data_IF_100485410362
#
_entry.id   IF_100485410362
#
_cell.length_a   1.000
_cell.length_b   1.000
_cell.length_c   1.000
_cell.angle_alpha   90.00
_cell.angle_beta   90.00
_cell.angle_gamma   90.00
#
_symmetry.space_group_name_H-M   'P 1'
#
loop_
_entity.id
_entity.type
_entity.pdbx_description
1 polymer ?
#
# COMPACT_ATOMS: atom_id res chain seq x y z
N UNK A 1 -32.32 62.33 3.19
CA UNK A 1 -31.32 62.27 2.67
C UNK A 1 -31.67 60.44 2.17
N UNK A 2 -31.98 60.82 0.74
CA UNK A 2 -31.12 60.88 -0.36
C UNK A 2 -29.69 59.87 -0.06
N UNK A 3 -29.22 58.47 -0.79
CA UNK A 3 -29.53 58.09 -2.06
C UNK A 3 -29.20 56.52 -2.82
N UNK A 4 -29.95 56.65 -3.54
CA UNK A 4 -29.94 55.65 -4.77
C UNK A 4 -29.31 53.84 -4.61
N UNK A 5 -29.80 53.37 -5.40
CA UNK A 5 -31.15 52.89 -6.26
C UNK A 5 -29.61 52.62 -7.62
N UNK A 6 -29.20 51.43 -8.18
CA UNK A 6 -28.57 51.27 -8.97
C UNK A 6 -28.86 50.05 -9.86
N UNK A 7 -30.10 49.82 -10.59
CA UNK A 7 -29.90 49.08 -11.44
C UNK A 7 -29.50 49.17 -12.78
N UNK A 8 -28.38 48.04 -13.23
CA UNK A 8 -27.86 47.77 -14.98
C UNK A 8 -28.09 47.22 -15.93
N UNK A 9 -29.46 47.36 -16.60
CA UNK A 9 -29.27 46.49 -17.86
C UNK A 9 -28.46 46.69 -19.37
N UNK A 10 -28.27 46.05 -20.27
CA UNK A 10 -27.84 45.95 -21.19
C UNK A 10 -26.34 44.97 -21.52
N UNK A 11 -26.25 45.01 -22.44
CA UNK A 11 -27.06 45.03 -23.93
C UNK A 11 -26.33 43.04 -24.86
N UNK A 12 -27.38 42.73 -25.56
CA UNK A 12 -27.76 41.94 -26.58
C UNK A 12 -26.54 42.17 -27.74
N UNK A 13 -25.88 41.19 -28.15
CA UNK A 13 -25.30 40.75 -29.73
C UNK A 13 -25.72 39.84 -30.21
N UNK A 14 -26.02 40.20 -30.96
CA UNK A 14 -25.90 39.44 -32.75
C UNK A 14 -25.66 37.43 -33.32
N UNK A 15 -26.77 37.48 -34.16
CA UNK A 15 -26.43 36.12 -34.51
C UNK A 15 -26.14 35.76 -35.99
N UNK A 16 -26.10 34.60 -36.53
CA UNK A 16 -26.14 34.56 -37.96
C UNK A 16 -24.95 34.05 -38.67
N UNK A 17 -24.39 32.93 -39.53
CA UNK A 17 -24.04 32.62 -40.90
C UNK A 17 -23.82 31.00 -41.21
N UNK A 18 -24.60 30.35 -41.23
CA UNK A 18 -24.71 30.26 -42.46
C UNK A 18 -23.92 28.92 -43.36
N UNK A 19 -24.45 28.03 -43.48
CA UNK A 19 -23.78 26.39 -44.27
C UNK A 19 -23.62 26.91 -46.08
N UNK A 20 -22.69 25.49 -45.76
CA UNK A 20 -22.11 24.74 -46.94
C UNK A 20 -21.37 23.57 -46.94
N UNK A 21 -21.82 22.58 -47.95
CA UNK A 21 -21.38 21.14 -47.71
C UNK A 21 -19.99 21.05 -48.68
N UNK A 22 -18.73 20.50 -48.95
CA UNK A 22 -18.34 20.19 -49.64
C UNK A 22 -18.31 18.63 -49.87
N UNK A 23 -18.20 18.23 -50.47
CA UNK A 23 -18.19 17.12 -51.21
C UNK A 23 -16.54 15.99 -51.26
N UNK A 24 -16.75 15.36 -51.38
CA UNK A 24 -15.53 14.47 -51.62
C UNK A 24 -14.66 14.12 -52.14
N UNK A 25 -13.13 13.87 -52.10
CA UNK A 25 -13.52 12.84 -52.92
C UNK A 25 -12.78 11.31 -52.24
N UNK A 26 -13.01 10.12 -52.32
CA UNK A 26 -12.99 8.69 -52.30
C UNK A 26 -11.54 7.89 -52.33
N UNK A 27 -10.95 6.69 -51.20
CA UNK A 27 -10.37 6.08 -51.24
C UNK A 27 -8.89 6.28 -51.02
N UNK A 28 -8.51 5.48 -50.16
CA UNK A 28 -7.18 4.35 -50.08
C UNK A 28 -7.40 3.55 -48.82
N UNK A 29 -7.80 2.48 -48.89
CA UNK A 29 -7.37 1.56 -48.02
C UNK A 29 -6.17 1.17 -48.15
N UNK A 30 -5.59 2.20 -46.71
CA UNK A 30 -3.78 1.67 -46.09
C UNK A 30 -4.55 1.07 -45.13
N UNK A 31 -4.27 -0.58 -44.88
CA UNK A 31 -4.25 -1.41 -44.38
C UNK A 31 -3.08 -1.15 -43.33
N UNK A 32 -2.90 -0.25 -42.32
CA UNK A 32 -2.03 -0.23 -41.50
C UNK A 32 -1.78 -0.88 -40.56
N UNK A 33 -1.71 -2.20 -40.53
CA UNK A 33 -1.09 -3.10 -39.55
C UNK A 33 0.48 -2.47 -39.03
N UNK A 34 0.22 -1.81 -38.26
CA UNK A 34 0.91 -0.51 -37.10
C UNK A 34 1.55 -2.28 -36.37
N UNK A 35 2.50 -2.57 -36.99
CA UNK A 35 3.52 -3.53 -36.13
C UNK A 35 3.37 -3.45 -34.77
N UNK A 36 2.67 -4.83 -34.10
CA UNK A 36 3.32 -5.37 -32.81
C UNK A 36 4.43 -5.21 -32.61
N UNK A 37 5.21 -4.17 -31.98
CA UNK A 37 6.51 -3.86 -32.26
C UNK A 37 6.50 -4.18 -30.26
N UNK A 38 6.70 -5.21 -30.09
CA UNK A 38 7.25 -6.28 -29.06
C UNK A 38 8.20 -5.01 -27.99
N UNK A 39 7.43 -3.98 -27.27
CA UNK A 39 7.76 -3.30 -26.28
C UNK A 39 8.37 -4.00 -25.61
N UNK A 40 9.78 -3.89 -25.98
CA UNK A 40 10.57 -4.51 -25.06
C UNK A 40 10.26 -4.02 -23.48
N UNK A 41 10.47 -4.91 -22.83
CA UNK A 41 10.04 -4.23 -21.25
C UNK A 41 11.49 -4.06 -20.53
N UNK A 42 11.01 -2.75 -20.20
CA UNK A 42 12.11 -2.05 -19.74
C UNK A 42 12.40 -2.97 -18.19
N UNK A 43 14.25 -3.03 -18.42
CA UNK A 43 15.06 -3.99 -17.81
C UNK A 43 14.00 -3.90 -16.59
N UNK A 44 14.15 -5.29 -15.51
CA UNK A 44 13.64 -4.75 -14.20
C UNK A 44 14.81 -4.95 -13.08
N UNK A 45 14.84 -3.60 -12.84
CA UNK A 45 16.01 -2.88 -11.90
C UNK A 45 15.66 -3.55 -10.04
N UNK A 46 15.02 -4.49 -10.44
CA UNK A 46 14.59 -4.63 -8.76
C UNK A 46 16.21 -5.56 -8.14
N UNK A 47 16.61 -5.18 -7.38
CA UNK A 47 17.30 -6.63 -6.07
C UNK A 47 17.06 -7.50 -5.64
N UNK A 48 15.71 -7.56 -5.25
CA UNK A 48 14.90 -8.48 -4.31
C UNK A 48 13.55 -9.01 -5.48
N UNK A 49 13.93 -10.27 -5.69
CA UNK A 49 12.55 -10.56 -6.65
C UNK A 49 11.75 -12.02 -5.74
N UNK A 50 10.75 -12.40 -6.16
CA UNK A 50 10.56 -13.59 -5.63
C UNK A 50 11.15 -14.53 -6.03
N UNK A 51 11.77 -15.70 -5.31
CA UNK A 51 12.60 -16.71 -5.83
C UNK A 51 11.49 -17.71 -6.64
N UNK A 52 11.51 -18.44 -7.52
CA UNK A 52 10.97 -19.81 -8.08
C UNK A 52 10.76 -20.06 -7.69
N UNK A 53 8.41 -20.30 -8.10
CA UNK A 53 8.03 -20.92 -7.05
C UNK A 53 7.35 -20.19 -5.79
N UNK A 54 7.78 -19.16 -5.58
CA UNK A 54 7.83 -18.03 -4.36
C UNK A 54 6.50 -17.40 -5.97
N UNK A 55 5.69 -16.29 -5.05
CA UNK A 55 4.95 -15.14 -5.52
C UNK A 55 5.24 -13.80 -4.63
N UNK A 56 5.15 -12.87 -5.65
CA UNK A 56 5.57 -11.28 -5.33
C UNK A 56 3.62 -10.48 -4.53
N UNK A 57 2.72 -11.54 -4.69
CA UNK A 57 1.52 -11.33 -4.57
C UNK A 57 0.40 -12.58 -2.98
N UNK A 58 1.23 -12.38 -2.11
CA UNK A 58 1.11 -13.24 -1.31
C UNK A 58 -0.64 -12.71 -0.89
N UNK A 59 -1.13 -13.75 -0.84
CA UNK A 59 -2.68 -13.70 0.01
C UNK A 59 -2.50 -14.13 1.38
N UNK A 60 -1.61 -14.74 1.80
CA UNK A 60 -1.57 -15.33 3.34
C UNK A 60 -0.09 -15.45 4.19
N UNK A 61 -0.23 -15.52 5.33
CA UNK A 61 0.72 -15.07 6.38
C UNK A 61 2.04 -15.86 5.34
N UNK A 62 1.73 -17.56 5.55
CA UNK A 62 2.89 -18.52 4.98
C UNK A 62 3.14 -18.13 3.90
N UNK A 63 2.20 -17.56 2.57
CA UNK A 63 2.93 -17.63 1.50
C UNK A 63 3.97 -15.87 1.39
N UNK A 64 3.59 -14.96 2.35
CA UNK A 64 4.80 -14.04 2.88
C UNK A 64 5.62 -14.42 3.29
N UNK A 65 5.76 -15.70 4.43
CA UNK A 65 6.74 -15.90 4.62
C UNK A 65 7.66 -17.24 3.78
N UNK A 66 7.08 -17.66 2.95
CA UNK A 66 7.73 -18.31 1.59
C UNK A 66 8.31 -17.31 0.71
N UNK A 67 8.13 -15.98 0.56
CA UNK A 67 8.03 -14.99 -0.04
C UNK A 67 9.63 -14.60 0.22
N UNK A 68 9.55 -14.42 1.94
CA UNK A 68 10.97 -13.03 2.50
C UNK A 68 11.67 -14.79 2.28
N UNK A 69 11.65 -15.96 3.13
CA UNK A 69 12.59 -17.24 2.70
C UNK A 69 13.10 -16.91 1.31
N UNK A 70 12.70 -16.70 0.57
CA UNK A 70 13.14 -16.96 -0.57
C UNK A 70 14.36 -15.80 -1.35
N UNK A 71 14.17 -14.45 -0.53
CA UNK A 71 14.62 -13.40 -0.68
C UNK A 71 16.44 -13.96 -0.67
N UNK A 72 17.23 -12.96 -1.22
CA UNK A 72 18.50 -12.92 -0.68
C UNK A 72 18.94 -12.77 0.90
N UNK A 73 19.71 -13.75 1.43
CA UNK A 73 19.94 -13.08 2.96
C UNK A 73 21.12 -12.26 2.98
N UNK A 74 21.32 -11.40 3.98
CA UNK A 74 20.44 -11.10 4.97
C UNK A 74 19.24 -10.45 4.29
N UNK A 75 17.83 -10.89 4.39
CA UNK A 75 16.58 -10.23 4.09
C UNK A 75 16.75 -8.98 4.72
N UNK A 76 16.23 -7.86 4.21
CA UNK A 76 15.95 -6.47 4.66
C UNK A 76 14.35 -6.26 3.97
N UNK A 77 13.72 -5.96 5.71
CA UNK A 77 12.04 -5.50 5.07
C UNK A 77 11.93 -4.73 3.62
N UNK A 78 12.76 -3.74 3.79
CA UNK A 78 12.64 -3.12 2.24
C UNK A 78 12.83 -3.92 1.01
N UNK A 79 13.70 -5.15 1.02
CA UNK A 79 13.20 -5.73 0.11
C UNK A 79 12.35 -6.76 -0.01
N UNK A 80 11.25 -7.12 1.14
CA UNK A 80 10.24 -7.82 1.03
C UNK A 80 9.50 -6.80 0.20
N UNK A 81 9.31 -5.80 0.39
CA UNK A 81 8.22 -3.84 -0.25
C UNK A 81 8.89 -4.06 -2.00
N UNK A 82 10.38 -4.36 -2.00
CA UNK A 82 10.76 -4.10 -3.19
C UNK A 82 10.27 -5.56 -3.94
N UNK A 83 10.02 -7.04 -3.43
CA UNK A 83 9.96 -7.83 -4.20
C UNK A 83 8.39 -7.91 -4.85
N UNK A 84 7.83 -7.52 -3.85
CA UNK A 84 6.40 -7.51 -4.17
C UNK A 84 5.88 -6.98 -5.59
N UNK A 85 4.64 -7.57 -6.48
CA UNK A 85 4.53 -6.99 -7.99
C UNK A 85 4.00 -5.74 -7.62
N UNK A 86 3.76 -5.46 -8.91
CA UNK A 86 3.00 -4.39 -9.40
C UNK A 86 1.93 -4.25 -9.79
N UNK A 87 0.93 -3.56 -10.00
CA UNK A 87 1.09 -1.59 -9.12
C UNK A 87 0.50 -2.29 -7.45
N UNK A 88 1.50 -1.62 -6.66
CA UNK A 88 1.36 -1.79 -5.13
C UNK A 88 0.36 -0.99 -4.76
N UNK A 89 -0.95 -1.62 -4.33
CA UNK A 89 -1.89 -0.65 -3.78
C UNK A 89 -1.44 -0.12 -1.86
N UNK A 90 -1.92 1.06 -1.58
CA UNK A 90 -1.43 1.45 -0.39
C UNK A 90 -2.61 2.36 -0.19
N UNK A 91 -2.51 2.87 1.53
CA UNK A 91 -3.15 3.34 2.25
C UNK A 91 -2.01 3.88 3.25
N UNK A 92 -1.78 5.77 3.82
CA UNK A 92 -1.49 5.97 4.92
C UNK A 92 -1.72 6.40 6.06
N UNK A 93 -1.33 6.30 7.04
CA UNK A 93 -2.13 6.97 8.17
C UNK A 93 -1.19 7.46 9.12
N UNK A 94 -1.10 9.03 9.66
CA UNK A 94 -0.40 9.82 10.33
C UNK A 94 -0.70 9.46 12.42
N UNK A 95 -1.88 8.14 12.37
CA UNK A 95 -2.31 8.10 13.54
C UNK A 95 -0.82 7.40 14.25
N UNK A 96 -1.12 7.27 15.61
CA UNK A 96 -0.05 6.96 16.62
C UNK A 96 -1.01 6.02 17.87
N UNK A 97 -2.07 5.94 17.56
CA UNK A 97 -3.22 4.81 18.16
C UNK A 97 -2.76 3.28 17.46
N UNK A 98 -1.76 2.87 17.51
CA UNK A 98 -1.10 1.63 17.61
C UNK A 98 0.15 1.29 18.13
N UNK A 99 0.65 0.22 17.95
CA UNK A 99 2.01 -0.53 18.89
C UNK A 99 3.04 0.05 17.54
N UNK A 100 2.97 0.00 16.71
CA UNK A 100 3.81 0.45 15.50
C UNK A 100 3.26 1.60 15.00
N UNK A 101 3.84 2.92 15.65
CA UNK A 101 3.12 4.22 16.03
C UNK A 101 3.71 4.77 14.68
N UNK A 102 2.81 5.63 13.46
CA UNK A 102 3.48 6.58 12.70
C UNK A 102 4.06 7.94 13.97
N UNK A 103 5.30 8.18 13.07
CA UNK A 103 6.44 9.54 13.32
C UNK A 103 5.23 10.65 12.78
N UNK A 104 4.81 11.13 12.50
CA UNK A 104 3.74 12.22 11.79
C UNK A 104 3.79 11.81 10.47
N UNK A 105 3.22 13.03 9.88
CA UNK A 105 3.06 12.69 8.02
C UNK A 105 4.02 12.52 7.11
N UNK A 106 5.48 12.68 7.45
CA UNK A 106 6.94 12.74 6.69
C UNK A 106 6.86 10.93 7.19
N UNK A 107 6.56 10.62 7.81
CA UNK A 107 6.90 9.36 8.11
C UNK A 107 5.23 8.44 8.54
N UNK A 108 4.77 7.99 7.66
CA UNK A 108 3.44 7.95 8.14
C UNK A 108 3.28 6.02 8.26
N UNK A 109 2.49 5.33 9.31
CA UNK A 109 2.20 3.66 9.30
C UNK A 109 1.50 3.88 7.60
N UNK A 110 2.17 2.87 6.94
CA UNK A 110 1.45 2.62 5.19
C UNK A 110 0.85 1.27 5.45
N UNK A 111 -0.22 0.81 4.91
CA UNK A 111 -0.94 -0.49 4.60
C UNK A 111 -0.76 -0.40 3.21
N UNK A 112 -0.02 -1.79 2.82
CA UNK A 112 0.53 -2.13 1.37
C UNK A 112 -0.72 -3.66 1.49
N UNK A 113 -1.16 -3.46 0.44
CA UNK A 113 -1.86 -4.62 -0.41
C UNK A 113 -1.42 -5.58 -1.32
N UNK A 114 -0.66 -6.91 -0.96
CA UNK A 114 0.24 -7.37 -1.95
C UNK A 114 -0.84 -8.50 -3.21
N UNK A 115 -2.09 -8.54 -1.82
CA UNK A 115 -3.60 -9.31 -2.57
C UNK A 115 -4.44 -8.69 -1.69
N UNK A 116 -5.71 -9.54 -1.91
CA UNK A 116 -6.76 -8.68 -1.20
C UNK A 116 -6.94 -9.43 -0.13
N UNK A 117 -6.51 -10.95 0.51
CA UNK A 117 -6.66 -11.31 1.65
C UNK A 117 -5.81 -11.03 2.57
N UNK A 118 -4.44 -10.06 2.06
CA UNK A 118 -2.88 -10.13 2.86
C UNK A 118 -2.98 -8.10 2.99
N UNK A 119 -3.30 -7.96 4.04
CA UNK A 119 -2.11 -6.47 3.86
C UNK A 119 -0.90 -6.30 5.18
N UNK A 120 0.10 -5.59 4.55
CA UNK A 120 1.22 -5.41 4.89
C UNK A 120 0.92 -4.01 5.72
N UNK A 121 2.08 -3.71 6.82
CA UNK A 121 2.07 -2.38 7.69
C UNK A 121 3.44 -2.15 8.05
N UNK A 122 3.83 -1.06 7.53
CA UNK A 122 5.37 -0.84 7.37
C UNK A 122 5.04 0.34 8.04
N UNK A 123 5.99 1.11 8.98
CA UNK A 123 6.61 2.24 9.05
C UNK A 123 8.17 2.82 8.53
N UNK A 124 8.66 3.73 7.80
CA UNK A 124 9.40 4.31 7.17
C UNK A 124 10.64 4.59 7.87
N UNK A 125 10.15 4.75 8.94
CA UNK A 125 10.88 5.45 10.04
C UNK A 125 11.03 5.00 11.47
N UNK A 126 11.52 5.14 12.44
CA UNK A 126 11.41 4.72 14.35
C UNK A 126 11.71 3.78 14.49
N UNK A 127 11.74 3.28 15.74
CA UNK A 127 12.20 2.12 16.69
C UNK A 127 11.64 0.76 15.48
N UNK A 128 10.58 1.11 15.29
CA UNK A 128 9.89 -0.19 14.63
C UNK A 128 9.60 -0.36 13.07
N UNK A 129 10.70 0.69 12.57
CA UNK A 129 10.84 0.80 10.84
C UNK A 129 11.45 -1.08 10.19
N UNK A 130 12.21 -1.70 11.03
CA UNK A 130 12.82 -3.08 11.05
C UNK A 130 11.70 -3.79 10.92
N UNK A 131 10.11 -3.98 11.29
CA UNK A 131 9.38 -4.81 11.56
C UNK A 131 8.14 -4.56 10.73
N UNK A 132 7.65 -5.67 9.85
CA UNK A 132 6.86 -5.77 9.22
C UNK A 132 5.29 -6.54 9.76
N UNK A 133 4.69 -5.84 10.43
CA UNK A 133 2.89 -6.34 10.68
C UNK A 133 2.20 -6.94 10.19
N UNK A 134 1.72 -8.26 9.59
CA UNK A 134 0.80 -8.61 9.17
C UNK A 134 -0.86 -8.82 8.97
N UNK A 135 -1.63 -8.28 8.26
CA UNK A 135 -2.83 -8.91 8.45
C UNK A 135 -3.54 -9.89 7.53
N UNK A 136 -3.86 -11.05 7.79
CA UNK A 136 -4.35 -11.86 6.97
C UNK A 136 -5.85 -11.78 7.31
N UNK A 137 -6.65 -11.61 6.48
CA UNK A 137 -8.35 -11.80 6.52
C UNK A 137 -8.62 -12.75 6.45
N UNK A 138 -9.44 -13.50 7.41
CA UNK A 138 -10.17 -14.69 6.95
C UNK A 138 -12.19 -14.63 7.21
N UNK A 139 -12.02 -13.71 7.31
CA UNK A 139 -13.50 -13.32 6.96
C UNK A 139 -13.07 -11.29 6.01
N UNK A 140 -14.47 -11.10 5.99
CA UNK A 140 -14.48 -9.41 5.54
C UNK A 140 -13.96 -8.64 6.77
N UNK A 141 -14.00 -9.10 7.94
CA UNK A 141 -14.21 -7.99 8.80
C UNK A 141 -13.14 -8.96 10.40
N UNK A 142 -12.17 -9.60 9.94
CA UNK A 142 -11.87 -10.60 11.04
C UNK A 142 -10.51 -10.83 10.18
N UNK A 143 -9.04 -10.87 10.86
CA UNK A 143 -7.85 -11.00 10.33
C UNK A 143 -6.98 -11.48 11.14
N UNK A 144 -6.39 -12.56 11.39
CA UNK A 144 -5.07 -12.67 11.51
C UNK A 144 -4.02 -12.18 11.74
N UNK A 145 -3.30 -11.83 12.84
CA UNK A 145 -2.42 -10.96 13.04
C UNK A 145 -0.44 -11.89 13.53
N UNK A 146 0.25 -11.07 12.43
CA UNK A 146 1.54 -12.18 12.75
C UNK A 146 2.41 -10.87 12.49
N UNK A 147 3.76 -10.69 12.89
CA UNK A 147 5.03 -10.04 12.65
C UNK A 147 6.18 -10.84 12.16
N UNK A 148 6.61 -10.60 11.68
CA UNK A 148 8.51 -10.41 10.90
C UNK A 148 9.53 -9.82 11.55
N UNK A 149 10.24 -9.61 12.24
CA UNK A 149 11.41 -8.80 12.56
C UNK A 149 12.59 -8.79 11.28
N UNK A 150 12.80 -7.66 11.36
CA UNK A 150 14.71 -7.81 9.85
C UNK A 150 15.44 -7.45 10.88
N UNK A 151 16.41 -7.37 10.45
CA UNK A 151 16.64 -8.41 9.01
C UNK A 151 17.02 -9.68 9.43
N UNK A 152 16.66 -10.56 8.77
CA UNK A 152 16.37 -12.00 8.47
C UNK A 152 17.60 -12.63 8.35
N UNK A 153 18.44 -13.30 9.07
CA UNK A 153 19.62 -13.50 9.03
C UNK A 153 20.18 -15.13 8.57
N UNK A 154 18.52 -15.99 8.85
CA UNK A 154 17.87 -17.28 8.28
C UNK A 154 16.33 -17.10 7.40
N UNK A 155 16.85 -17.90 7.90
CA UNK A 155 15.20 -18.67 7.35
C UNK A 155 13.86 -18.82 8.60
N UNK A 156 12.90 -18.04 8.32
CA UNK A 156 11.47 -18.04 9.63
C UNK A 156 10.57 -18.89 8.88
N UNK A 157 9.87 -19.29 9.96
CA UNK A 157 8.40 -20.14 9.63
C UNK A 157 7.26 -18.87 10.31
N UNK A 158 5.95 -19.21 9.58
CA UNK A 158 4.78 -19.02 9.85
C UNK A 158 4.62 -19.25 11.87
N UNK A 159 4.67 -20.27 12.16
CA UNK A 159 4.60 -20.28 13.35
C UNK A 159 5.61 -19.19 14.52
N UNK A 160 6.50 -19.03 13.94
CA UNK A 160 7.46 -17.87 14.74
C UNK A 160 7.11 -16.13 14.39
N UNK A 161 6.23 -16.05 13.24
CA UNK A 161 5.80 -15.06 13.21
C UNK A 161 4.25 -14.69 14.12
N UNK A 162 3.87 -15.60 13.83
CA UNK A 162 2.68 -15.70 14.96
C UNK A 162 2.70 -15.63 16.04
N UNK A 163 4.08 -16.37 16.74
CA UNK A 163 4.21 -16.01 17.73
C UNK A 163 5.02 -14.64 18.57
N UNK A 164 5.86 -14.22 17.08
CA UNK A 164 5.69 -12.95 17.98
C UNK A 164 4.72 -11.93 18.42
N UNK A 165 3.71 -11.92 17.59
CA UNK A 165 2.61 -11.16 18.62
C UNK A 165 1.88 -11.60 19.54
N UNK A 166 2.27 -12.72 20.17
CA UNK A 166 2.03 -13.30 21.45
C UNK A 166 2.01 -12.32 22.75
N UNK A 167 0.93 -12.31 23.63
CA UNK A 167 1.37 -12.08 24.73
C UNK A 167 2.32 -12.84 26.15
N UNK A 168 3.17 -12.51 26.40
CA UNK A 168 4.20 -13.50 26.92
C UNK A 168 3.53 -14.10 28.50
N UNK A 169 3.10 -12.97 28.49
CA UNK A 169 2.40 -12.75 30.46
C UNK A 169 1.11 -13.82 29.96
N UNK A 170 0.39 -13.71 29.18
CA UNK A 170 -1.19 -14.20 28.47
C UNK A 170 -1.18 -14.98 27.20
N UNK A 171 -0.40 -15.86 27.09
CA UNK A 171 -0.41 -16.73 26.02
C UNK A 171 -1.58 -16.79 25.04
N UNK A 172 -3.02 -16.83 25.22
CA UNK A 172 -3.52 -17.03 24.98
C UNK A 172 -4.44 -15.44 24.56
N UNK A 173 -4.01 -14.62 24.29
CA UNK A 173 -3.84 -13.68 23.87
C UNK A 173 -2.78 -12.79 22.85
N UNK A 174 -2.83 -12.29 22.21
CA UNK A 174 -1.89 -11.42 21.08
C UNK A 174 -1.48 -10.10 22.42
N UNK A 175 -0.82 -9.76 21.60
CA UNK A 175 -0.16 -7.93 22.21
C UNK A 175 -1.37 -7.06 21.36
N UNK A 176 -1.72 -7.72 20.38
CA UNK A 176 -3.10 -6.72 19.49
C UNK A 176 -3.81 -6.54 20.43
N UNK A 177 -4.20 -7.28 21.01
CA UNK A 177 -5.21 -7.40 21.87
C UNK A 177 -6.22 -5.55 22.43
N UNK A 178 -4.92 -4.79 22.84
CA UNK A 178 -5.21 -3.52 23.04
C UNK A 178 -5.44 -2.86 22.04
N UNK A 179 -5.50 -2.73 20.95
CA UNK A 179 -6.09 -1.76 19.52
C UNK A 179 -7.19 -3.02 19.23
N UNK A 180 -6.84 -4.41 18.93
CA UNK A 180 -8.13 -5.25 18.70
C UNK A 180 -8.76 -6.33 19.23
N UNK A 181 -10.46 -6.22 19.19
CA UNK A 181 -11.28 -6.61 20.17
C UNK A 181 -11.53 -8.40 19.74
N UNK A 182 -11.92 -8.99 20.53
CA UNK A 182 -13.14 -10.37 20.50
C UNK A 182 -11.52 -11.60 19.68
N UNK A 183 -10.86 -11.27 20.02
CA UNK A 183 -9.43 -12.29 20.23
C UNK A 183 -10.27 -14.20 19.52
N UNK A 184 -10.18 -14.70 19.27
CA UNK A 184 -10.37 -15.89 19.02
C UNK A 184 -9.73 -17.23 18.31
N UNK A 185 -9.26 -18.19 18.66
CA UNK A 185 -8.45 -19.15 17.90
C UNK A 185 -9.06 -19.29 16.09
N UNK A 186 -7.96 -18.97 15.33
CA UNK A 186 -8.57 -19.09 13.89
C UNK A 186 -8.52 -20.83 13.11
N UNK A 187 -9.39 -21.31 13.21
CA UNK A 187 -9.15 -22.75 12.96
C UNK A 187 -8.81 -22.80 11.07
N UNK A 188 -8.32 -21.70 10.60
CA UNK A 188 -7.93 -22.03 9.05
C UNK A 188 -6.77 -21.58 9.18
N UNK A 189 -6.16 -21.15 10.03
CA UNK A 189 -4.59 -20.49 10.24
C UNK A 189 -4.08 -21.40 11.73
N UNK A 190 -3.61 -22.21 11.82
CA UNK A 190 -2.82 -23.08 13.06
C UNK A 190 -2.39 -22.52 13.71
N UNK A 191 -2.52 -22.15 15.32
CA UNK A 191 -1.37 -21.18 15.85
C UNK A 191 -1.78 -20.13 15.80
N UNK A 192 -2.82 -19.56 14.75
CA UNK A 192 -3.31 -18.21 14.48
C UNK A 192 -4.50 -17.68 15.84
N UNK A 193 -4.69 -16.21 16.20
CA UNK A 193 -6.07 -16.02 16.55
C UNK A 193 -6.50 -14.81 15.69
N UNK A 194 -7.48 -14.93 15.19
CA UNK A 194 -7.85 -13.83 14.59
C UNK A 194 -8.63 -13.03 15.38
N UNK A 195 -9.04 -11.76 15.22
CA UNK A 195 -9.80 -10.52 15.64
C UNK A 195 -10.36 -9.42 14.77
N UNK A 196 -11.40 -8.37 15.16
CA UNK A 196 -11.59 -7.67 14.98
C UNK A 196 -10.59 -6.70 13.78
N UNK A 197 -10.80 -6.72 12.48
CA UNK A 197 -9.93 -5.76 11.48
C UNK A 197 -10.17 -4.38 11.83
N UNK A 198 -9.08 -3.59 11.71
CA UNK A 198 -9.74 -2.00 11.89
C UNK A 198 -9.28 -1.53 10.85
N UNK A 199 -10.03 -0.07 10.49
CA UNK A 199 -9.05 1.05 9.41
C UNK A 199 -8.93 1.99 10.20
N UNK A 200 -8.15 2.83 9.78
CA UNK A 200 -7.67 4.30 10.01
C UNK A 200 -8.88 5.30 10.03
N UNK A 201 -8.88 6.53 11.17
CA UNK A 201 -9.95 7.32 10.84
C UNK A 201 -9.75 8.21 9.66
N UNK A 202 -10.68 8.72 8.98
CA UNK A 202 -10.62 10.15 7.94
C UNK A 202 -9.61 11.16 8.17
N UNK A 203 -9.51 11.33 8.96
CA UNK A 203 -8.82 12.77 9.65
C UNK A 203 -7.53 11.99 9.96
N UNK A 204 -6.83 10.57 9.59
CA UNK A 204 -5.34 11.17 9.86
C UNK A 204 -5.07 10.22 8.71
N UNK A 205 -5.77 9.96 7.88
CA UNK A 205 -5.43 9.77 6.50
C UNK A 205 -4.27 10.47 5.73
N UNK A 206 -3.27 10.11 5.05
CA UNK A 206 -2.32 10.68 4.48
C UNK A 206 -2.17 11.01 2.79
N UNK A 207 -2.24 11.43 2.08
CA UNK A 207 -2.45 11.39 0.77
C UNK A 207 -1.20 11.20 -0.38
N UNK A 208 -1.71 9.88 -0.79
CA UNK A 208 -0.56 9.40 -1.90
C UNK A 208 0.45 10.41 -2.37
N UNK A 209 0.10 11.48 -3.12
CA UNK A 209 0.93 12.13 -3.55
C UNK A 209 2.06 13.02 -2.90
N UNK A 210 1.64 13.47 -1.22
CA UNK A 210 1.95 13.72 -0.33
C UNK A 210 3.23 12.65 -0.05
N UNK A 211 3.18 11.44 0.38
CA UNK A 211 3.94 10.60 0.37
C UNK A 211 4.96 10.18 -0.82
N UNK A 212 4.21 10.23 -2.33
CA UNK A 212 5.13 10.14 -3.22
C UNK A 212 6.19 11.41 -3.54
N UNK A 213 6.14 12.33 -3.06
CA UNK A 213 6.98 13.88 -3.10
C UNK A 213 8.04 13.55 -1.70
N UNK A 214 7.33 13.02 -0.54
CA UNK A 214 8.46 12.46 0.33
C UNK A 214 9.58 12.07 0.17
N UNK A 215 9.71 10.72 -1.19
CA UNK A 215 10.66 10.33 -1.87
C UNK A 215 10.97 10.73 -2.92
N UNK A 216 10.66 11.71 -3.48
CA UNK A 216 11.02 12.61 -4.70
C UNK A 216 12.18 13.28 -3.87
N UNK A 217 11.64 14.21 -2.80
CA UNK A 217 12.37 14.74 -1.89
C UNK A 217 13.84 14.40 -1.12
N UNK A 218 13.92 12.96 -0.86
CA UNK A 218 14.41 11.84 0.35
C UNK A 218 15.93 13.18 -0.10
N UNK A 219 16.63 12.70 1.15
CA UNK A 219 18.04 12.65 0.95
C UNK A 219 18.67 11.67 1.65
N UNK A 220 19.39 10.83 1.02
CA UNK A 220 19.99 9.75 0.96
C UNK A 220 21.26 9.92 2.15
N UNK A 221 21.88 10.87 2.36
CA UNK A 221 22.93 11.63 3.06
C UNK A 221 22.66 11.78 4.45
N UNK A 222 21.09 12.31 4.70
CA UNK A 222 20.98 12.34 5.65
C UNK A 222 20.05 11.50 6.66
N UNK A 223 18.77 11.10 5.62
CA UNK A 223 18.28 10.28 5.99
C UNK A 223 18.09 8.61 5.36
N UNK A 224 19.49 7.85 5.32
CA UNK A 224 19.38 6.71 4.24
C UNK A 224 18.54 5.64 4.38
N UNK A 225 18.28 5.20 6.14
CA UNK A 225 17.00 4.52 6.10
C UNK A 225 15.91 4.56 5.57
N UNK A 226 14.98 6.07 5.39
CA UNK A 226 13.89 6.58 5.06
C UNK A 226 13.94 6.30 3.64
N UNK A 227 15.08 6.96 2.88
CA UNK A 227 15.01 6.61 1.94
C UNK A 227 14.97 5.50 1.28
N UNK A 228 15.81 4.78 1.49
CA UNK A 228 15.42 3.25 1.44
C UNK A 228 14.20 2.30 1.12
N UNK A 229 13.63 3.04 2.08
CA UNK A 229 11.92 2.35 2.54
C UNK A 229 11.17 3.19 1.52
N UNK A 230 10.97 4.49 1.54
CA UNK A 230 11.09 5.07 0.52
C UNK A 230 10.88 4.36 -0.90
N UNK A 231 12.29 4.53 -1.62
CA UNK A 231 12.92 3.53 -3.03
C UNK A 231 12.01 1.97 -3.01
N UNK A 232 11.88 1.15 -1.61
CA UNK A 232 11.27 -0.02 -2.35
C UNK A 232 9.49 0.04 -2.72
N UNK A 233 9.29 1.69 -2.08
CA UNK A 233 7.98 1.64 -1.97
C UNK A 233 7.27 2.14 -4.13
N UNK A 234 8.11 2.86 -4.19
CA UNK A 234 8.16 3.48 -5.16
C UNK A 234 9.20 3.21 -6.47
N UNK A 235 10.35 3.11 -6.32
CA UNK A 235 11.09 3.17 -7.41
C UNK A 235 11.00 1.70 -8.12
N UNK A 236 10.19 0.81 -7.90
CA UNK A 236 10.29 -0.27 -9.07
C UNK A 236 8.38 -0.47 -9.62
N UNK A 237 8.07 0.42 -9.67
CA UNK A 237 6.45 0.38 -10.62
C UNK A 237 5.68 0.72 -9.61
N UNK A 238 4.17 1.78 -10.70
CA UNK A 238 3.07 2.05 -10.21
C UNK A 238 2.90 1.63 -8.63
N UNK A 239 2.41 3.19 -7.96
CA UNK A 239 1.97 2.60 -6.40
C UNK A 239 0.43 3.65 -6.47
N UNK A 240 -0.78 2.66 -6.07
CA UNK A 240 -1.89 3.43 -6.07
C UNK A 240 -2.61 3.07 -4.95
N UNK A 241 -3.67 4.10 -4.79
CA UNK A 241 -4.33 4.05 -3.53
C UNK A 241 -5.31 2.89 -3.30
N UNK A 242 -5.48 2.48 -2.16
CA UNK A 242 -6.84 1.50 -1.60
C UNK A 242 -7.26 1.72 -0.48
N UNK A 243 -8.36 2.20 -0.31
CA UNK A 243 -8.69 2.57 0.92
C UNK A 243 -9.27 1.24 1.49
N UNK A 244 -9.57 0.90 3.01
CA UNK A 244 -9.87 0.10 3.76
C UNK A 244 -11.64 0.13 3.61
N UNK A 245 -12.48 -1.25 3.67
CA UNK A 245 -13.52 -1.68 3.46
C UNK A 245 -14.11 -0.46 4.22
N UNK A 246 -14.66 0.94 4.53
CA UNK A 246 -15.95 1.54 5.14
C UNK A 246 -16.68 1.05 6.59
N UNK A 247 -17.01 -0.41 6.10
CA UNK A 247 -17.71 -1.56 7.20
C UNK A 247 -16.59 -1.81 8.49
N UNK A 248 -15.27 -1.79 8.19
CA UNK A 248 -14.51 -1.93 9.04
C UNK A 248 -14.64 -0.74 10.15
N UNK A 249 -14.46 -1.21 11.98
CA UNK A 249 -14.49 -0.52 12.86
C UNK A 249 -13.15 0.30 12.89
N UNK A 250 -13.05 1.43 13.18
CA UNK A 250 -12.01 3.14 12.75
C UNK A 250 -11.14 2.88 14.28
N UNK A 251 -9.71 2.68 14.25
CA UNK A 251 -8.59 3.16 15.49
C UNK A 251 -8.63 4.42 15.60
#
# INVERSE_FOLDING_TARGET
MRHLLGLGALALSLACGACGPGSAPAASDANATAGEGERVAAPDLRRCKPAPGTTGSPKTIDEAVALVNGLPFPVSAECLIEALDRPLQVEASKSTASVQKALGERSPRIFVWPDDQLVMTIVVDGPTRDLVELGQFVTPRRSVKAEIAFPLEAPTTTAAALERVRNPEHPRITSCFVCHDREVDEPSVPGGRSSLALRPRKGTLVDLAGLRAEHERCDREAEPARCAWLAALFAHGPVEHRAFDAELAIF
#
